data_IF_785806319974
#
_entry.id   IF_785806319974
#
_cell.length_a   1.000
_cell.length_b   1.000
_cell.length_c   1.000
_cell.angle_alpha   90.00
_cell.angle_beta   90.00
_cell.angle_gamma   90.00
#
_symmetry.space_group_name_H-M   'P 1'
#
loop_
_entity.id
_entity.type
_entity.pdbx_description
1 polymer ?
#
# COMPACT_ATOMS: atom_id res chain seq x y z
N UNK A 1 -28.26 2.37 16.11
CA UNK A 1 -27.66 1.00 15.85
C UNK A 1 -26.62 1.23 15.54
N UNK A 2 -25.55 1.76 16.24
CA UNK A 2 -24.42 1.70 15.31
C UNK A 2 -23.42 2.20 16.63
N UNK A 3 -22.24 1.67 16.88
CA UNK A 3 -21.05 1.96 17.28
C UNK A 3 -20.02 0.84 17.14
N UNK A 4 -20.63 -0.31 17.92
CA UNK A 4 -19.48 -1.47 18.00
C UNK A 4 -18.88 -1.91 16.98
N UNK A 5 -19.40 -2.38 15.96
CA UNK A 5 -19.19 -2.89 14.62
C UNK A 5 -18.06 -2.07 13.51
N UNK A 6 -18.06 -0.49 13.52
CA UNK A 6 -17.30 0.23 12.84
C UNK A 6 -16.48 0.57 13.86
N UNK A 7 -16.23 0.54 15.36
CA UNK A 7 -14.68 0.77 16.01
C UNK A 7 -14.20 -0.98 15.64
N UNK A 8 -14.63 -1.82 15.57
CA UNK A 8 -14.28 -3.29 15.39
C UNK A 8 -13.68 -3.01 13.78
N UNK A 9 -14.42 -2.89 12.92
CA UNK A 9 -13.54 -2.50 11.49
C UNK A 9 -12.14 -1.44 11.68
N UNK A 10 -12.55 -0.73 12.02
CA UNK A 10 -11.63 0.46 11.93
C UNK A 10 -9.79 0.23 13.13
N UNK A 11 -10.53 -0.81 14.05
CA UNK A 11 -9.26 -1.47 14.76
C UNK A 11 -8.53 -2.24 13.63
N UNK A 12 -9.41 -3.68 13.24
CA UNK A 12 -8.95 -4.54 12.10
C UNK A 12 -8.42 -4.27 10.93
N UNK A 13 -8.91 -2.65 10.15
CA UNK A 13 -8.09 -1.71 9.12
C UNK A 13 -6.61 -1.66 10.09
N UNK A 14 -6.91 -0.81 10.64
CA UNK A 14 -5.27 -0.28 11.69
C UNK A 14 -4.60 -1.66 11.63
N UNK A 15 -5.06 -2.71 12.46
CA UNK A 15 -4.15 -3.75 12.74
C UNK A 15 -3.67 -4.24 11.59
N UNK A 16 -4.26 -4.81 10.34
CA UNK A 16 -3.76 -5.02 8.78
C UNK A 16 -2.48 -4.16 8.28
N UNK A 17 -3.37 -2.70 8.35
CA UNK A 17 -2.28 -1.94 8.01
C UNK A 17 -0.94 -2.06 8.44
N UNK A 18 -0.80 -2.07 9.93
CA UNK A 18 0.52 -2.20 10.61
C UNK A 18 1.42 -3.33 10.33
N UNK A 19 0.56 -4.75 10.42
CA UNK A 19 0.76 -5.83 9.44
C UNK A 19 1.49 -5.64 7.85
N UNK A 20 0.64 -5.23 7.22
CA UNK A 20 1.52 -4.63 5.60
C UNK A 20 2.80 -3.75 5.85
N UNK A 21 2.66 -3.08 6.48
CA UNK A 21 3.42 -2.09 6.41
C UNK A 21 5.08 -2.42 7.10
N UNK A 22 4.94 -3.54 8.51
CA UNK A 22 6.09 -4.22 8.92
C UNK A 22 6.29 -5.49 7.69
N UNK A 23 5.09 -6.24 7.16
CA UNK A 23 6.23 -7.05 5.42
C UNK A 23 7.12 -6.31 4.64
N UNK A 24 6.16 -4.56 4.45
CA UNK A 24 6.93 -4.54 3.41
C UNK A 24 8.35 -3.78 3.61
N UNK A 25 8.43 -3.33 5.37
CA UNK A 25 9.60 -2.62 5.72
C UNK A 25 11.03 -4.10 6.11
N UNK A 26 10.08 -5.37 6.30
CA UNK A 26 10.83 -6.61 6.04
C UNK A 26 11.33 -7.37 4.81
N UNK A 27 10.63 -6.60 3.48
CA UNK A 27 11.40 -7.09 2.48
C UNK A 27 11.83 -6.09 1.42
N UNK A 28 12.22 -4.59 2.27
CA UNK A 28 12.59 -3.59 1.67
C UNK A 28 13.59 -3.41 2.64
N UNK A 29 14.79 -2.26 2.83
CA UNK A 29 15.09 -1.64 3.23
C UNK A 29 14.45 -0.26 4.22
N UNK A 30 13.63 -0.49 3.73
CA UNK A 30 12.25 0.97 3.64
C UNK A 30 11.54 0.70 4.71
N UNK A 31 11.97 2.07 5.54
CA UNK A 31 11.60 1.92 7.09
C UNK A 31 10.07 2.40 7.31
N UNK A 32 9.70 1.78 7.72
CA UNK A 32 7.41 1.71 8.32
C UNK A 32 7.40 3.52 8.59
N UNK A 33 7.82 4.52 8.85
CA UNK A 33 7.94 5.66 9.04
C UNK A 33 7.86 6.52 7.73
N UNK A 34 8.69 5.94 6.73
CA UNK A 34 9.40 6.23 5.36
C UNK A 34 7.66 5.66 4.29
N UNK A 35 7.56 4.62 4.46
CA UNK A 35 6.04 4.52 3.85
C UNK A 35 4.88 5.02 4.19
N UNK A 36 4.76 5.28 5.26
CA UNK A 36 3.77 6.49 6.22
C UNK A 36 4.06 7.59 5.55
N UNK A 37 5.11 8.33 5.30
CA UNK A 37 4.77 9.70 4.63
C UNK A 37 4.50 9.66 3.29
N UNK A 38 5.33 8.49 2.36
CA UNK A 38 4.95 8.28 0.93
C UNK A 38 3.32 8.25 1.19
N UNK A 39 2.44 7.67 1.65
CA UNK A 39 1.52 7.42 1.63
C UNK A 39 0.63 8.76 2.42
N UNK A 40 0.70 9.37 2.81
CA UNK A 40 0.51 11.03 3.52
C UNK A 40 0.68 11.98 2.32
N UNK A 41 2.25 12.08 1.46
CA UNK A 41 2.66 12.99 0.86
C UNK A 41 1.62 12.63 -0.68
N UNK A 42 1.12 11.38 -0.91
CA UNK A 42 0.12 10.89 -1.95
C UNK A 42 -1.61 10.88 -1.23
N UNK A 43 -1.61 11.33 -0.45
CA UNK A 43 -2.65 11.03 -0.51
C UNK A 43 -3.42 9.66 -0.74
N UNK A 44 -2.62 8.75 -0.21
CA UNK A 44 -3.23 7.24 -0.67
C UNK A 44 -3.34 6.60 0.63
N UNK A 45 -4.60 6.21 0.69
CA UNK A 45 -4.95 5.01 1.88
C UNK A 45 -4.47 3.99 1.85
N UNK A 46 -4.74 3.16 2.99
CA UNK A 46 -3.86 1.46 3.26
C UNK A 46 -4.48 0.99 1.87
N UNK A 47 -5.72 0.75 1.61
CA UNK A 47 -6.36 -0.20 0.85
C UNK A 47 -6.20 -0.28 -0.33
N UNK A 48 -5.58 1.10 -0.92
CA UNK A 48 -4.94 1.08 -2.17
C UNK A 48 -3.47 0.61 -2.56
N UNK A 49 -2.99 1.03 -1.34
CA UNK A 49 -1.68 0.64 -1.23
C UNK A 49 -1.68 -0.98 -1.28
N UNK A 50 -2.48 -1.35 -0.18
CA UNK A 50 -2.35 -3.25 0.39
C UNK A 50 -3.13 -3.74 -1.65
N UNK A 51 -3.80 -2.87 -2.53
CA UNK A 51 -3.76 -3.53 -3.53
C UNK A 51 -3.14 -3.10 -4.80
N UNK A 52 -2.20 -2.26 -4.76
CA UNK A 52 -0.96 -1.52 -5.06
C UNK A 52 0.48 -3.21 -5.34
N UNK A 53 0.64 -3.01 -3.71
CA UNK A 53 1.35 -4.18 -3.29
C UNK A 53 1.18 -5.63 -3.91
N UNK A 54 0.08 -6.13 -3.41
CA UNK A 54 -0.45 -7.05 -4.32
C UNK A 54 -0.63 -7.63 -5.50
N UNK A 55 -0.88 -6.00 -6.85
CA UNK A 55 -0.80 -6.05 -7.95
C UNK A 55 1.16 -6.48 -8.07
N UNK A 56 1.83 -5.71 -7.24
CA UNK A 56 2.99 -6.08 -8.18
C UNK A 56 3.42 -7.55 -7.77
N UNK A 57 3.16 -7.95 -6.44
CA UNK A 57 3.50 -9.35 -5.79
C UNK A 57 2.82 -10.43 -6.98
N UNK A 58 1.83 -9.98 -8.08
CA UNK A 58 1.40 -11.04 -8.54
C UNK A 58 2.00 -11.70 -9.63
N UNK A 59 2.75 -12.98 -9.30
CA UNK A 59 3.49 -13.31 -10.67
C UNK A 59 2.54 -14.14 -11.48
N UNK A 60 1.04 -14.35 -11.69
CA UNK A 60 0.32 -14.56 -12.52
C UNK A 60 0.31 -13.62 -13.96
N UNK A 61 0.36 -12.27 -13.73
CA UNK A 61 -0.13 -11.17 -14.35
C UNK A 61 0.84 -10.36 -15.12
N UNK A 62 1.01 -10.27 -16.81
CA UNK A 62 1.80 -9.91 -17.27
C UNK A 62 2.44 -8.63 -16.99
N UNK A 63 3.41 -8.05 -17.16
CA UNK A 63 3.43 -6.50 -16.71
C UNK A 63 2.61 -5.37 -17.22
N UNK A 64 2.15 -5.21 -18.59
CA UNK A 64 1.50 -5.15 -19.13
C UNK A 64 0.14 -4.90 -18.49
N UNK A 65 -0.45 -6.11 -17.88
CA UNK A 65 -1.71 -5.87 -17.20
C UNK A 65 -0.94 -5.61 -15.98
N UNK A 66 -0.32 -5.10 -15.09
CA UNK A 66 0.15 -4.53 -14.51
C UNK A 66 0.19 -3.27 -14.48
N UNK A 67 0.16 -2.67 -15.46
CA UNK A 67 0.60 -1.26 -15.66
C UNK A 67 -0.94 -0.83 -16.08
N UNK A 68 -1.75 -1.51 -16.97
CA UNK A 68 -2.99 -1.32 -17.28
C UNK A 68 -4.07 -1.38 -15.50
N UNK A 69 -3.48 -2.39 -14.86
CA UNK A 69 -4.45 -2.20 -13.50
C UNK A 69 -4.10 -0.56 -12.66
N UNK A 70 -2.40 -0.60 -12.63
CA UNK A 70 -2.14 0.65 -12.00
C UNK A 70 -2.26 2.45 -12.53
N UNK A 71 -2.82 2.26 -13.56
CA UNK A 71 -3.87 3.57 -14.15
C UNK A 71 -5.16 3.43 -13.56
N UNK A 72 -5.34 2.63 -12.67
CA UNK A 72 -6.69 2.55 -12.21
C UNK A 72 -6.44 2.62 -10.90
N UNK A 73 -5.48 3.01 -9.85
CA UNK A 73 -5.42 2.95 -8.33
C UNK A 73 -4.44 4.22 -8.32
N UNK A 74 -5.63 5.08 -7.68
CA UNK A 74 -5.60 6.48 -7.48
C UNK A 74 -3.84 6.57 -6.59
N UNK A 75 -2.94 7.69 -7.81
CA UNK A 75 -1.78 8.25 -7.50
C UNK A 75 -0.82 6.20 -7.24
N UNK A 76 -0.88 5.52 -7.94
CA UNK A 76 -0.25 4.16 -7.83
C UNK A 76 1.02 4.29 -8.33
N UNK A 77 1.29 5.19 -9.51
CA UNK A 77 2.76 5.60 -10.46
C UNK A 77 3.68 6.57 -9.35
N UNK A 78 3.00 7.55 -8.60
CA UNK A 78 3.72 8.27 -7.95
C UNK A 78 4.61 7.42 -6.78
N UNK A 79 3.16 7.09 -5.65
CA UNK A 79 3.37 6.04 -4.95
C UNK A 79 5.10 4.91 -5.29
N UNK A 80 4.77 4.25 -6.82
CA UNK A 80 5.87 3.31 -6.77
C UNK A 80 7.11 3.89 -7.43
N UNK A 81 7.12 5.50 -7.93
CA UNK A 81 8.12 5.96 -8.50
C UNK A 81 9.51 6.56 -6.81
N UNK A 82 8.09 6.76 -5.95
CA UNK A 82 8.59 7.22 -4.07
C UNK A 82 9.45 5.71 -3.94
N UNK A 83 8.47 4.44 -4.17
CA UNK A 83 9.19 3.45 -2.88
C UNK A 83 10.40 3.38 -3.78
N UNK A 84 10.89 3.30 -5.24
CA UNK A 84 12.07 3.02 -5.66
C UNK A 84 13.08 4.08 -5.62
N UNK A 85 12.98 5.50 -5.16
CA UNK A 85 13.35 6.42 -4.99
C UNK A 85 14.15 5.95 -3.55
N UNK A 86 13.52 5.21 -2.37
CA UNK A 86 14.12 4.78 -0.89
C UNK A 86 15.18 3.69 -0.97
N UNK A 87 14.86 2.73 -2.52
CA UNK A 87 15.63 1.72 -2.27
C UNK A 87 17.09 1.70 -3.05
N UNK A 88 17.58 2.85 -3.68
CA UNK A 88 18.47 3.42 -3.80
C UNK A 88 19.28 4.98 -2.91
#
# INVERSE_FOLDING_TARGET
MNNQWQKKAKQAQKETDAALSNQIAQLSSIKQQEINQLLAENSMNTADFNQLIKLIKDQTKSNNDKIKALSNIQNGLEILVGLVGKLI
#
